data_IF_463429841880
#
_entry.id   IF_463429841880
#
_cell.length_a   1.000
_cell.length_b   1.000
_cell.length_c   1.000
_cell.angle_alpha   90.00
_cell.angle_beta   90.00
_cell.angle_gamma   90.00
#
_symmetry.space_group_name_H-M   'P 1'
#
loop_
_entity.id
_entity.type
_entity.pdbx_description
1 polymer ?
#
# COMPACT_ATOMS: atom_id res chain seq x y z
N UNK A 1 -8.29 3.33 -5.74
CA UNK A 1 -7.42 4.67 -5.25
C UNK A 1 -7.98 5.63 -5.67
N UNK A 2 -8.76 6.37 -4.69
CA UNK A 2 -8.86 7.64 -4.46
C UNK A 2 -8.19 9.04 -5.30
N UNK A 3 -6.66 8.27 -4.70
CA UNK A 3 -5.79 9.59 -4.93
C UNK A 3 -4.76 9.37 -6.05
N UNK A 4 -5.18 8.29 -6.68
CA UNK A 4 -4.37 7.58 -8.15
C UNK A 4 -5.54 8.36 -9.28
N UNK A 5 -6.45 8.26 -9.28
CA UNK A 5 -7.71 8.63 -10.13
C UNK A 5 -8.28 9.98 -9.96
N UNK A 6 -8.62 10.55 -8.77
CA UNK A 6 -9.21 11.56 -7.80
C UNK A 6 -8.22 12.38 -8.03
N UNK A 7 -6.90 12.70 -7.78
CA UNK A 7 -5.82 13.49 -7.36
C UNK A 7 -4.34 13.10 -7.57
N UNK A 8 -4.22 12.94 -8.97
CA UNK A 8 -3.11 11.86 -10.15
C UNK A 8 -1.63 13.00 -9.65
N UNK A 9 -1.91 14.06 -9.28
CA UNK A 9 -0.97 15.53 -9.22
C UNK A 9 -0.52 15.10 -7.90
N UNK A 10 -0.84 14.42 -6.70
CA UNK A 10 -0.52 14.14 -5.44
C UNK A 10 1.00 13.19 -5.73
N UNK A 11 1.84 14.06 -4.64
CA UNK A 11 3.04 13.64 -4.79
C UNK A 11 2.82 12.07 -3.51
N UNK A 12 1.82 11.60 -3.02
CA UNK A 12 1.64 10.29 -2.58
C UNK A 12 0.58 9.33 -3.66
N UNK A 13 0.37 10.20 -4.54
CA UNK A 13 -0.11 9.16 -5.78
C UNK A 13 0.84 8.83 -7.10
N UNK A 14 2.47 9.05 -6.76
CA UNK A 14 3.05 8.47 -7.59
C UNK A 14 3.23 7.05 -7.54
N UNK A 15 3.83 6.52 -8.68
CA UNK A 15 3.91 4.81 -8.64
C UNK A 15 4.40 4.86 -7.82
N UNK A 16 6.37 4.99 -7.07
CA UNK A 16 6.98 4.70 -6.29
C UNK A 16 6.33 4.36 -4.82
N UNK A 17 5.58 5.43 -4.38
CA UNK A 17 4.31 5.54 -3.06
C UNK A 17 3.33 4.17 -3.28
N UNK A 18 2.80 4.14 -4.37
CA UNK A 18 1.49 3.33 -4.62
C UNK A 18 2.03 2.17 -4.18
N UNK A 19 3.41 1.48 -5.40
CA UNK A 19 3.73 0.08 -5.35
C UNK A 19 4.25 -0.24 -3.95
N UNK A 20 5.59 0.71 -3.50
CA UNK A 20 6.46 0.41 -2.28
C UNK A 20 5.07 0.55 -0.91
N UNK A 21 4.49 1.26 -0.97
CA UNK A 21 3.68 2.08 0.56
C UNK A 21 2.65 0.46 0.53
N UNK A 22 2.41 0.50 -0.53
CA UNK A 22 1.58 -0.92 0.13
C UNK A 22 2.39 -2.03 0.06
N UNK A 23 3.22 -2.72 -0.55
CA UNK A 23 4.17 -3.63 -0.24
C UNK A 23 5.07 -3.46 1.18
N UNK A 24 5.56 -2.32 1.95
CA UNK A 24 5.61 -2.18 3.31
C UNK A 24 4.74 -2.08 4.33
N UNK A 25 3.61 -1.78 3.68
CA UNK A 25 2.66 -1.88 4.88
C UNK A 25 2.17 -3.25 4.72
N UNK A 26 2.14 -4.29 3.35
CA UNK A 26 1.71 -5.52 3.61
C UNK A 26 2.49 -6.55 4.56
N UNK A 27 4.04 -5.95 4.11
CA UNK A 27 5.32 -6.74 5.21
C UNK A 27 4.93 -6.43 6.23
N UNK A 28 4.85 -5.32 7.03
CA UNK A 28 4.68 -5.21 8.50
C UNK A 28 3.12 -5.97 9.25
N UNK A 29 2.19 -5.99 8.26
CA UNK A 29 0.70 -6.60 8.93
C UNK A 29 1.47 -8.48 8.72
N UNK A 30 2.10 -8.75 8.28
CA UNK A 30 2.65 -10.53 7.53
C UNK A 30 3.43 -10.08 8.66
N UNK A 31 4.54 -9.75 9.04
CA UNK A 31 5.49 -9.91 10.27
C UNK A 31 4.73 -9.83 11.57
N UNK A 32 3.93 -8.68 11.61
CA UNK A 32 3.19 -9.08 13.17
C UNK A 32 2.06 -10.06 13.03
N UNK A 33 1.38 -10.67 12.26
CA UNK A 33 0.82 -11.71 11.91
C UNK A 33 1.30 -13.12 12.22
N UNK A 34 2.62 -13.30 11.48
CA UNK A 34 2.96 -14.37 11.92
C UNK A 34 4.09 -13.96 13.09
N UNK A 35 4.56 -13.32 13.31
CA UNK A 35 5.97 -13.34 14.90
C UNK A 35 5.51 -12.47 16.13
N UNK A 36 4.19 -11.76 16.04
CA UNK A 36 3.88 -11.37 17.12
C UNK A 36 2.77 -12.32 17.76
N UNK A 37 3.07 -12.61 18.79
CA UNK A 37 1.49 -13.36 19.63
C UNK A 37 0.89 -12.77 20.73
N UNK A 38 0.68 -11.39 20.16
CA UNK A 38 -0.12 -10.68 21.41
C UNK A 38 -1.72 -10.69 21.18
N UNK A 39 -2.58 -10.44 21.91
CA UNK A 39 -4.10 -10.06 21.52
C UNK A 39 -4.62 -8.85 20.49
N UNK A 40 -5.00 -9.48 19.49
CA UNK A 40 -5.91 -8.46 18.53
C UNK A 40 -5.35 -7.08 18.70
N UNK A 41 -6.21 -6.46 19.71
CA UNK A 41 -6.40 -5.09 19.94
C UNK A 41 -4.63 -4.44 20.34
N UNK A 42 -3.86 -5.28 20.53
CA UNK A 42 -2.43 -4.47 20.37
C UNK A 42 -1.47 -4.83 19.13
N UNK A 43 -1.87 -5.90 18.29
CA UNK A 43 -1.31 -6.03 16.96
C UNK A 43 -1.40 -5.72 16.13
N UNK A 44 -2.69 -4.87 16.20
CA UNK A 44 -3.50 -4.20 15.01
C UNK A 44 -2.67 -2.42 15.27
N UNK A 45 -2.90 -2.04 16.43
CA UNK A 45 -1.93 -0.56 16.26
C UNK A 45 -0.46 -0.86 16.47
N UNK A 46 0.40 -1.88 16.48
CA UNK A 46 1.50 -2.07 16.42
C UNK A 46 1.62 -2.28 15.07
N UNK A 47 0.81 -2.97 13.80
CA UNK A 47 1.25 -3.63 12.53
C UNK A 47 0.83 -1.99 11.86
N UNK A 48 -0.03 -1.11 11.95
CA UNK A 48 -0.45 -0.21 11.48
C UNK A 48 0.74 0.88 11.83
N UNK A 49 0.58 1.41 12.91
CA UNK A 49 1.96 2.29 13.41
C UNK A 49 3.35 2.00 12.64
N UNK A 50 4.20 0.71 12.74
CA UNK A 50 5.45 -0.12 11.96
C UNK A 50 5.31 0.19 10.62
N UNK A 51 3.37 -0.04 9.81
CA UNK A 51 3.67 0.07 8.51
C UNK A 51 3.70 1.68 8.31
N UNK A 52 3.34 2.34 8.69
CA UNK A 52 2.84 3.73 8.16
C UNK A 52 4.14 4.52 8.92
N UNK A 53 5.34 4.47 9.91
CA UNK A 53 6.53 4.34 10.57
C UNK A 53 7.92 4.29 9.36
N UNK A 54 7.35 2.90 8.44
CA UNK A 54 8.00 2.73 6.97
C UNK A 54 7.92 3.36 5.95
N UNK A 55 6.46 3.40 5.96
CA UNK A 55 6.41 4.57 4.88
C UNK A 55 7.18 6.17 4.53
N UNK A 56 6.97 6.73 6.19
CA UNK A 56 7.41 7.63 6.43
C UNK A 56 9.00 7.33 6.35
N UNK A 57 10.02 6.77 6.95
CA UNK A 57 11.36 6.77 6.83
C UNK A 57 11.62 6.27 5.33
N UNK A 58 11.07 5.46 4.69
CA UNK A 58 11.49 5.24 3.21
C UNK A 58 11.31 6.01 2.46
N UNK A 59 10.20 7.53 2.66
CA UNK A 59 10.09 8.46 1.81
C UNK A 59 9.17 7.39 0.41
N UNK A 60 8.36 7.20 1.02
CA UNK A 60 7.33 5.94 0.04
C UNK A 60 5.47 6.06 0.27
N UNK A 61 5.02 7.08 1.25
CA UNK A 61 4.26 7.68 1.98
C UNK A 61 3.10 7.84 0.84
N UNK A 62 1.97 6.77 1.00
CA UNK A 62 0.98 6.46 0.46
C UNK A 62 -0.09 6.48 1.62
N UNK A 63 -1.08 7.22 2.26
CA UNK A 63 -1.81 6.85 2.52
C UNK A 63 -3.19 5.89 3.03
N UNK A 64 -3.23 5.78 1.76
CA UNK A 64 -4.57 4.53 1.60
C UNK A 64 -3.65 3.09 1.94
N UNK A 65 -2.49 2.96 2.04
CA UNK A 65 -1.92 2.01 2.21
C UNK A 65 -1.59 1.42 3.83
N UNK A 66 -1.99 3.07 4.64
CA UNK A 66 -1.95 2.31 6.01
C UNK A 66 -2.57 1.47 5.99
N UNK A 67 -4.13 0.92 5.68
CA UNK A 67 -4.86 -0.09 6.12
C UNK A 67 -4.57 -1.55 5.53
N UNK A 68 -3.66 -1.59 4.49
CA UNK A 68 -3.12 -3.43 4.60
C UNK A 68 -2.73 -3.84 5.54
N UNK A 69 -1.97 -3.54 7.43
CA UNK A 69 -2.35 -4.58 7.88
C UNK A 69 -3.40 -5.17 8.80
N UNK A 70 -4.09 -4.16 8.92
CA UNK A 70 -5.88 -4.37 9.04
C UNK A 70 -6.11 -5.78 8.63
N UNK A 71 -6.08 -5.58 7.01
CA UNK A 71 -6.93 -6.65 6.46
C UNK A 71 -5.88 -7.88 6.61
N UNK A 72 -4.42 -7.71 6.54
CA UNK A 72 -3.45 -8.94 6.44
C UNK A 72 -3.62 -9.95 7.66
N UNK A 73 -4.06 -8.96 8.97
CA UNK A 73 -3.91 -9.16 10.18
C UNK A 73 -5.31 -10.46 10.37
N UNK A 74 -6.26 -9.16 10.16
CA UNK A 74 -7.73 -9.75 10.29
C UNK A 74 -8.12 -10.94 9.45
N UNK A 75 -7.39 -10.91 8.66
CA UNK A 75 -7.83 -12.02 7.03
C UNK A 75 -7.23 -13.05 7.30
N UNK A 76 -6.19 -13.43 8.30
CA UNK A 76 -5.31 -14.39 8.79
C UNK A 76 -4.62 -14.86 7.02
N UNK A 77 -4.23 -13.98 6.30
CA UNK A 77 -3.89 -14.47 5.07
C UNK A 77 -2.10 -14.98 4.99
N UNK A 78 -2.06 -15.73 4.09
CA UNK A 78 -0.37 -16.57 3.80
C UNK A 78 0.04 -15.38 3.84
N UNK A 79 1.46 -15.81 3.39
CA UNK A 79 2.15 -15.31 2.15
C UNK A 79 2.34 -14.68 0.70
N UNK A 80 1.72 -15.67 0.26
CA UNK A 80 1.66 -15.47 -1.22
C UNK A 80 0.08 -14.21 -1.58
N UNK A 81 -0.27 -13.91 -0.56
CA UNK A 81 -0.87 -12.15 -0.52
C UNK A 81 0.07 -11.00 -1.07
N UNK A 82 1.69 -11.34 -1.02
CA UNK A 82 2.54 -10.45 -1.50
C UNK A 82 2.00 -10.66 -3.14
N UNK A 83 2.63 -11.76 -3.11
CA UNK A 83 2.64 -11.82 -4.99
C UNK A 83 1.05 -11.57 -5.25
N UNK A 84 -0.07 -11.95 -4.78
CA UNK A 84 -1.60 -11.48 -5.37
C UNK A 84 -2.64 -11.26 -4.26
N UNK A 85 -2.85 -10.44 -3.71
CA UNK A 85 -3.27 -9.07 -4.48
C UNK A 85 -2.14 -8.37 -4.68
N UNK A 86 -1.26 -7.92 -3.38
CA UNK A 86 -0.07 -6.61 -3.21
C UNK A 86 0.65 -6.55 -4.60
N UNK A 87 1.63 -7.36 -5.11
CA UNK A 87 2.14 -6.94 -6.35
C UNK A 87 1.63 -6.86 -7.54
N UNK A 88 1.36 -7.87 -7.98
CA UNK A 88 -0.35 -8.03 -9.09
C UNK A 88 -0.94 -6.87 -8.84
N UNK A 89 -1.74 -6.37 -7.94
CA UNK A 89 -3.11 -5.73 -8.16
C UNK A 89 -2.10 -4.27 -8.29
N UNK A 90 -1.24 -4.06 -7.19
CA UNK A 90 -0.30 -2.41 -7.64
C UNK A 90 0.15 -2.55 -9.28
N UNK A 91 0.77 -3.37 -9.24
CA UNK A 91 1.24 -3.49 -10.65
C UNK A 91 -0.17 -2.94 -12.11
N UNK A 92 -1.15 -3.63 -11.60
CA UNK A 92 -2.67 -3.56 -12.82
C UNK A 92 -2.97 -1.85 -12.42
N UNK A 93 -3.13 -1.53 -11.25
CA UNK A 93 -3.45 -0.31 -10.93
C UNK A 93 -2.46 0.92 -11.27
N UNK A 94 -1.35 0.44 -11.41
CA UNK A 94 -0.13 1.58 -12.18
C UNK A 94 -0.41 1.52 -13.58
N UNK A 95 -0.66 0.57 -14.06
CA UNK A 95 -0.90 0.56 -15.79
C UNK A 95 -2.19 1.47 -16.14
N UNK A 96 -3.10 0.82 -15.17
CA UNK A 96 -4.50 1.80 -15.15
C UNK A 96 -4.41 3.49 -15.14
N UNK A 97 -3.71 3.88 -13.91
CA UNK A 97 -3.41 5.31 -13.59
C UNK A 97 -2.38 5.78 -14.41
N UNK A 98 -1.45 5.27 -15.02
CA UNK A 98 -0.39 5.79 -16.85
C UNK A 98 -1.57 5.84 -17.79
N UNK A 99 -2.45 4.73 -18.40
CA UNK A 99 -3.29 4.98 -19.20
C UNK A 99 -4.33 5.71 -19.35
N UNK A 100 -5.33 6.12 -18.50
CA UNK A 100 -5.90 7.09 -17.95
C UNK A 100 -4.97 8.42 -17.86
N UNK A 101 -4.53 8.77 -16.75
CA UNK A 101 -3.88 10.02 -16.65
C UNK A 101 -3.03 10.39 -18.08
N UNK A 102 -2.25 9.58 -18.10
CA UNK A 102 -1.23 10.15 -19.39
C UNK A 102 -1.79 10.17 -20.93
N UNK A 103 -2.82 9.30 -21.12
CA UNK A 103 -2.73 8.62 -22.60
C UNK A 103 -4.47 9.60 -22.89
N UNK A 104 -5.38 8.90 -21.77
CA UNK A 104 -6.50 9.76 -21.77
C UNK A 104 -6.35 11.10 -21.83
N UNK A 105 -6.00 11.63 -20.20
CA UNK A 105 -6.56 12.63 -19.66
C UNK A 105 -5.45 13.85 -19.95
N UNK A 106 -4.49 13.18 -20.84
CA UNK A 106 -3.39 14.13 -20.92
C UNK A 106 -2.15 14.83 -19.67
N UNK A 107 -2.67 14.66 -18.69
CA UNK A 107 -2.30 15.10 -17.46
C UNK A 107 -0.80 14.74 -17.45
N UNK A 108 0.12 15.53 -16.93
CA UNK A 108 1.43 15.17 -16.42
C UNK A 108 1.47 14.17 -15.36
N UNK A 109 1.56 12.77 -15.59
CA UNK A 109 1.52 11.73 -14.62
C UNK A 109 2.41 10.34 -15.66
N UNK A 110 3.11 9.96 -14.83
CA UNK A 110 3.86 10.08 -13.41
C UNK A 110 4.27 11.65 -13.80
N UNK A 111 4.72 12.49 -12.54
CA UNK A 111 5.48 13.60 -12.20
C UNK A 111 6.86 13.32 -12.83
#
# INVERSE_FOLDING_TARGET
MVLLYGYPESPFAQPKNIFFGHLATSLAGLFVLYFVPLPLYINLPIAVGAGVALMIMLNITHPPAGGNPIIVIMGSVSLDYIINPIISGTIIVLIFGVVLNRLILKKKYPL
#
